data_IF_793361227709
#
_entry.id   IF_793361227709
#
_cell.length_a   1.000
_cell.length_b   1.000
_cell.length_c   1.000
_cell.angle_alpha   90.00
_cell.angle_beta   90.00
_cell.angle_gamma   90.00
#
_symmetry.space_group_name_H-M   'P 1'
#
loop_
_entity.id
_entity.type
_entity.pdbx_description
1 polymer ?
#
# COMPACT_ATOMS: atom_id res chain seq x y z
N UNK A 1 -10.82 5.03 13.06
CA UNK A 1 -12.48 5.37 12.82
C UNK A 1 -12.61 4.52 11.52
N UNK A 2 -12.65 5.05 10.43
CA UNK A 2 -13.04 4.56 8.92
C UNK A 2 -13.13 3.03 8.60
N UNK A 3 -11.42 2.83 9.04
CA UNK A 3 -11.02 1.55 8.68
C UNK A 3 -11.81 0.42 9.57
N UNK A 4 -12.41 0.88 10.60
CA UNK A 4 -13.16 0.17 11.33
C UNK A 4 -14.20 0.09 11.14
N UNK A 5 -15.08 0.79 10.90
CA UNK A 5 -16.45 1.06 10.13
C UNK A 5 -16.45 0.75 9.14
N UNK A 6 -15.70 0.46 8.15
CA UNK A 6 -15.41 -0.08 6.74
C UNK A 6 -15.77 -1.76 7.04
N UNK A 7 -14.31 -2.05 7.86
CA UNK A 7 -14.12 -3.83 8.30
C UNK A 7 -15.47 -4.17 8.74
N UNK A 8 -16.83 -3.46 9.88
CA UNK A 8 -17.10 -4.24 10.51
C UNK A 8 -18.32 -4.24 9.76
N UNK A 9 -19.06 -3.21 8.44
CA UNK A 9 -19.74 -3.08 7.29
C UNK A 9 -19.50 -4.35 6.36
N UNK A 10 -18.24 -4.98 6.22
CA UNK A 10 -17.89 -5.74 4.88
C UNK A 10 -17.57 -7.16 5.84
N UNK A 11 -17.41 -7.33 7.32
CA UNK A 11 -17.61 -8.63 7.83
C UNK A 11 -18.70 -9.40 9.14
N UNK A 12 -19.53 -8.08 9.39
CA UNK A 12 -20.40 -8.36 10.37
C UNK A 12 -21.89 -7.70 9.61
N UNK A 13 -22.03 -7.21 8.55
CA UNK A 13 -23.21 -6.91 8.30
C UNK A 13 -23.58 -8.04 7.06
N UNK A 14 -25.21 -7.67 6.85
CA UNK A 14 -25.70 -8.21 5.28
C UNK A 14 -25.40 -7.93 4.06
N UNK A 15 -25.28 -6.61 4.31
CA UNK A 15 -24.24 -5.37 2.61
C UNK A 15 -22.96 -6.83 2.69
N UNK A 16 -22.45 -6.74 3.68
CA UNK A 16 -20.59 -7.36 3.29
C UNK A 16 -21.10 -8.53 2.86
N UNK A 17 -21.85 -9.60 3.54
CA UNK A 17 -22.54 -10.99 3.01
C UNK A 17 -22.65 -11.11 1.34
N UNK A 18 -23.68 -10.03 0.62
CA UNK A 18 -23.76 -9.52 -0.38
C UNK A 18 -22.77 -9.52 -0.78
N UNK A 19 -21.99 -8.33 -1.20
CA UNK A 19 -21.14 -7.62 -1.43
C UNK A 19 -20.16 -9.19 -1.91
N UNK A 20 -19.28 -9.87 -1.06
CA UNK A 20 -18.39 -10.86 -0.58
C UNK A 20 -19.22 -11.93 -2.16
N UNK A 21 -20.38 -12.27 -1.90
CA UNK A 21 -21.29 -13.19 -2.76
C UNK A 21 -21.10 -12.70 -4.02
N UNK A 22 -21.70 -11.24 -4.08
CA UNK A 22 -21.53 -10.73 -6.01
C UNK A 22 -19.85 -10.55 -6.45
N UNK A 23 -19.00 -10.53 -6.02
CA UNK A 23 -17.68 -10.84 -5.87
C UNK A 23 -17.49 -12.47 -6.70
N UNK A 24 -17.92 -13.66 -6.08
CA UNK A 24 -17.63 -14.48 -6.40
C UNK A 24 -18.76 -15.30 -7.59
N UNK A 25 -19.88 -14.87 -7.13
CA UNK A 25 -21.03 -15.71 -8.04
C UNK A 25 -22.06 -14.56 -7.97
N UNK A 26 -22.13 -13.72 -8.86
CA UNK A 26 -22.45 -12.15 -9.40
C UNK A 26 -24.21 -13.23 -9.97
N UNK A 27 -24.10 -13.62 -11.00
CA UNK A 27 -25.52 -14.53 -11.54
C UNK A 27 -25.92 -15.07 -10.26
N UNK A 28 -25.55 -15.75 -9.43
CA UNK A 28 -26.69 -16.77 -8.33
C UNK A 28 -26.86 -15.39 -7.53
N UNK A 29 -26.32 -14.28 -7.15
CA UNK A 29 -26.62 -13.06 -6.20
C UNK A 29 -27.49 -12.22 -7.49
N UNK A 30 -27.81 -12.64 -8.98
CA UNK A 30 -28.87 -11.84 -9.45
C UNK A 30 -30.12 -12.76 -9.33
N UNK A 31 -30.01 -13.88 -9.65
CA UNK A 31 -31.31 -14.72 -9.56
C UNK A 31 -31.88 -14.57 -8.07
N UNK A 32 -31.44 -14.05 -6.78
CA UNK A 32 -31.87 -13.77 -5.80
C UNK A 32 -32.27 -12.97 -6.14
N UNK A 33 -32.59 -11.76 -6.71
CA UNK A 33 -33.58 -10.24 -6.99
C UNK A 33 -32.58 -9.48 -6.56
N UNK A 34 -30.96 -9.57 -6.40
CA UNK A 34 -30.42 -8.60 -5.27
C UNK A 34 -29.92 -7.90 -7.04
N UNK A 35 -30.06 -6.60 -7.05
CA UNK A 35 -29.19 -5.94 -8.18
C UNK A 35 -27.82 -5.50 -8.45
N UNK A 36 -26.74 -6.55 -8.73
CA UNK A 36 -25.47 -6.61 -8.66
C UNK A 36 -24.91 -5.43 -9.31
N UNK A 37 -25.35 -4.85 -10.23
CA UNK A 37 -24.62 -3.50 -10.83
C UNK A 37 -25.21 -2.53 -9.95
N UNK A 38 -25.99 -2.14 -9.40
CA UNK A 38 -26.45 -1.24 -7.93
C UNK A 38 -25.27 -1.22 -6.62
N UNK A 39 -24.92 -2.91 -6.62
CA UNK A 39 -23.99 -2.85 -5.36
C UNK A 39 -22.75 -2.43 -5.82
N UNK A 40 -22.06 -3.28 -7.18
CA UNK A 40 -20.65 -2.54 -7.61
C UNK A 40 -20.62 -0.85 -7.57
N UNK A 41 -21.79 -0.40 -7.76
CA UNK A 41 -21.89 1.23 -7.99
C UNK A 41 -21.79 1.34 -6.31
N UNK A 42 -22.49 1.21 -5.55
CA UNK A 42 -22.92 1.97 -4.39
C UNK A 42 -21.10 1.54 -3.32
N UNK A 43 -20.16 0.10 -3.84
CA UNK A 43 -18.96 0.19 -3.34
C UNK A 43 -18.26 0.85 -3.48
N UNK A 44 -18.15 1.08 -5.59
CA UNK A 44 -17.15 1.82 -6.11
C UNK A 44 -17.49 3.42 -5.90
N UNK A 45 -18.79 3.40 -5.71
CA UNK A 45 -18.86 5.20 -5.34
C UNK A 45 -18.26 5.50 -3.76
N UNK A 46 -18.77 4.62 -2.93
CA UNK A 46 -18.21 4.80 -1.62
C UNK A 46 -16.75 4.61 -1.68
N UNK A 47 -15.59 4.08 -2.21
CA UNK A 47 -14.16 3.47 -2.72
C UNK A 47 -14.18 5.09 -2.85
N UNK A 48 -14.16 5.25 -4.06
CA UNK A 48 -14.12 6.94 -4.60
C UNK A 48 -14.60 8.41 -3.81
N UNK A 49 -15.67 8.01 -2.76
CA UNK A 49 -15.36 9.29 -2.13
C UNK A 49 -14.68 9.14 -0.70
N UNK A 50 -13.84 8.00 -0.58
CA UNK A 50 -12.66 7.68 0.37
C UNK A 50 -11.71 8.15 -0.06
N UNK A 51 -11.19 7.59 -1.27
CA UNK A 51 -9.96 7.92 -2.30
C UNK A 51 -9.91 9.49 -2.31
N UNK A 52 -11.24 10.36 -2.66
CA UNK A 52 -11.56 11.76 -2.74
C UNK A 52 -11.12 12.57 -1.27
N UNK A 53 -11.79 11.68 -0.11
CA UNK A 53 -11.36 12.74 1.30
C UNK A 53 -9.94 12.03 1.41
N UNK A 54 -9.07 11.12 1.29
CA UNK A 54 -7.72 10.95 1.55
C UNK A 54 -7.16 11.93 0.48
N UNK A 55 -7.44 12.44 -0.66
CA UNK A 55 -6.69 12.98 -1.21
C UNK A 55 -6.90 14.55 -0.94
N UNK A 56 -7.69 15.30 -0.60
CA UNK A 56 -7.69 16.57 0.06
C UNK A 56 -7.16 16.54 1.31
N UNK A 57 -6.83 15.59 2.43
CA UNK A 57 -6.15 15.54 2.97
C UNK A 57 -4.49 15.40 3.08
N UNK A 58 -4.15 14.69 1.97
CA UNK A 58 -2.79 14.88 1.56
C UNK A 58 -2.34 16.34 0.46
N UNK A 59 -3.19 16.24 -0.19
CA UNK A 59 -2.99 17.27 -1.22
C UNK A 59 -2.65 18.54 -0.34
N UNK A 60 -2.97 19.16 0.74
CA UNK A 60 -2.87 19.67 1.57
C UNK A 60 -1.30 19.76 2.02
N UNK A 61 -0.66 18.65 2.23
CA UNK A 61 0.42 18.17 2.82
C UNK A 61 1.64 17.90 2.02
N UNK A 62 1.17 17.90 1.07
CA UNK A 62 2.36 17.34 0.21
C UNK A 62 2.28 18.34 -1.18
N UNK A 63 1.35 19.52 -1.15
CA UNK A 63 0.92 20.20 -2.57
C UNK A 63 0.87 19.51 -3.97
N UNK A 64 0.27 20.27 -4.34
CA UNK A 64 -0.58 19.70 -5.81
C UNK A 64 0.20 19.91 -6.97
N UNK A 65 0.66 19.25 -7.31
CA UNK A 65 1.24 18.98 -8.53
C UNK A 65 0.54 18.35 -9.76
N UNK A 66 0.77 18.85 -11.05
CA UNK A 66 -0.33 17.90 -12.16
C UNK A 66 -0.15 17.27 -12.43
N UNK A 67 1.81 16.52 -12.45
CA UNK A 67 2.44 15.06 -12.51
C UNK A 67 2.38 14.12 -10.70
N UNK A 68 1.24 14.88 -10.16
CA UNK A 68 1.07 14.32 -8.85
C UNK A 68 0.63 12.75 -9.43
N UNK A 69 -0.08 12.91 -9.97
CA UNK A 69 -0.85 11.59 -10.39
C UNK A 69 0.02 10.25 -10.94
N UNK A 70 1.55 10.39 -11.52
CA UNK A 70 2.18 9.39 -12.03
C UNK A 70 3.27 9.17 -10.89
N UNK A 71 3.01 10.23 -9.64
CA UNK A 71 3.93 9.37 -8.55
C UNK A 71 3.36 8.51 -8.00
N UNK A 72 1.83 9.14 -7.14
CA UNK A 72 0.78 8.22 -6.19
C UNK A 72 0.35 7.06 -7.24
N UNK A 73 -0.16 6.99 -8.41
CA UNK A 73 -0.52 6.06 -8.50
C UNK A 73 -0.13 4.47 -8.61
N UNK A 74 1.19 4.65 -9.11
CA UNK A 74 1.97 2.94 -9.32
C UNK A 74 2.26 2.90 -7.17
N UNK A 75 2.13 4.31 -6.71
CA UNK A 75 2.43 3.52 -4.97
C UNK A 75 1.14 2.95 -4.66
N UNK A 76 0.17 3.68 -4.73
CA UNK A 76 -1.27 2.96 -4.64
C UNK A 76 -1.04 1.37 -4.94
N UNK A 77 -1.18 1.12 -6.18
CA UNK A 77 -0.93 0.01 -6.77
C UNK A 77 -0.12 -1.20 -6.11
N UNK A 78 1.03 -0.68 -5.88
CA UNK A 78 1.96 -1.48 -4.91
C UNK A 78 1.67 -1.89 -3.52
N UNK A 79 0.91 -0.64 -3.28
CA UNK A 79 0.23 -1.21 -1.53
C UNK A 79 -1.06 -2.25 -1.73
N UNK A 80 -1.56 -1.91 -2.32
CA UNK A 80 -3.06 -2.95 -2.94
C UNK A 80 -2.40 -4.09 -3.25
N UNK A 81 -1.22 -4.71 -4.42
CA UNK A 81 -0.46 -5.75 -4.59
C UNK A 81 -0.16 -6.50 -3.22
N UNK A 82 0.70 -5.89 -2.46
CA UNK A 82 1.67 -5.77 -1.63
C UNK A 82 0.55 -6.83 -0.21
N UNK A 83 -0.57 -5.83 -0.46
CA UNK A 83 -1.40 -5.83 0.62
C UNK A 83 -2.07 -7.46 0.23
N UNK A 84 -2.67 -7.89 -0.81
CA UNK A 84 -3.29 -8.89 -1.62
C UNK A 84 -4.78 -8.36 -1.87
N UNK A 85 -4.74 -9.02 -3.34
CA UNK A 85 -5.89 -8.65 -4.15
C UNK A 85 -7.23 -9.08 -2.69
N UNK A 86 -7.82 -8.22 -3.08
CA UNK A 86 -9.32 -8.17 -2.33
C UNK A 86 -9.06 -8.52 -0.86
N UNK A 87 -8.25 -8.37 0.06
CA UNK A 87 -8.11 -7.86 1.28
C UNK A 87 -7.66 -6.98 1.76
N UNK A 88 -8.86 -6.33 2.29
CA UNK A 88 -9.01 -4.95 2.86
C UNK A 88 -8.09 -4.93 4.55
N UNK A 89 -7.80 -5.76 5.07
CA UNK A 89 -6.67 -5.85 6.52
C UNK A 89 -5.44 -5.82 5.80
N UNK A 90 -5.30 -6.53 4.85
CA UNK A 90 -3.49 -6.48 3.61
C UNK A 90 -3.26 -5.18 3.32
N UNK A 91 -4.03 -4.47 2.67
CA UNK A 91 -4.02 -2.97 2.42
C UNK A 91 -3.47 -2.12 3.32
N UNK A 92 -4.25 -2.11 4.90
CA UNK A 92 -3.95 -1.46 5.67
C UNK A 92 -2.82 -1.86 6.37
N UNK A 93 -2.32 -3.17 6.75
CA UNK A 93 -1.23 -3.37 6.87
C UNK A 93 0.33 -2.94 6.05
N UNK A 94 0.09 -3.01 4.47
CA UNK A 94 0.83 -2.77 3.51
C UNK A 94 0.68 -1.45 3.23
N UNK A 95 -0.03 -0.77 3.51
CA UNK A 95 0.08 0.79 3.26
C UNK A 95 0.60 1.38 4.98
N UNK A 96 0.89 1.47 5.82
CA UNK A 96 0.61 1.38 6.96
C UNK A 96 2.74 1.01 6.85
N UNK A 97 3.09 -0.19 6.51
CA UNK A 97 4.50 -0.62 6.77
C UNK A 97 5.14 0.13 5.51
N UNK A 98 4.53 0.64 4.17
CA UNK A 98 5.11 0.94 3.35
C UNK A 98 5.73 2.26 3.90
N UNK A 99 4.57 3.02 4.11
CA UNK A 99 5.08 4.71 5.06
C UNK A 99 5.87 4.70 5.91
N UNK A 100 5.86 3.70 6.65
CA UNK A 100 6.91 3.58 7.77
C UNK A 100 7.92 3.62 7.30
N UNK A 101 8.09 2.36 5.68
CA UNK A 101 9.91 2.46 5.38
C UNK A 101 10.15 3.25 4.67
N UNK A 102 8.96 4.03 4.28
CA UNK A 102 9.70 5.40 3.44
C UNK A 102 9.86 6.54 4.42
N UNK A 103 9.33 6.66 5.61
CA UNK A 103 9.44 7.82 6.36
C UNK A 103 10.66 7.61 7.49
N UNK A 104 11.05 5.78 7.81
CA UNK A 104 12.13 5.67 8.05
C UNK A 104 13.30 5.88 7.50
N UNK A 105 13.30 5.45 6.01
CA UNK A 105 14.31 5.75 5.19
C UNK A 105 14.83 7.26 4.62
N UNK A 106 13.72 8.06 5.01
CA UNK A 106 14.06 9.69 4.65
C UNK A 106 14.22 10.34 6.38
N UNK A 107 14.20 9.64 7.35
CA UNK A 107 14.50 10.19 8.75
C UNK A 107 15.45 9.64 9.10
N UNK A 108 16.03 8.39 8.66
CA UNK A 108 17.27 7.64 9.51
C UNK A 108 18.20 8.61 8.30
N UNK A 109 18.74 9.31 7.94
CA UNK A 109 19.43 9.83 6.72
C UNK A 109 20.69 10.27 7.93
N UNK A 110 20.77 9.38 9.69
CA UNK A 110 22.13 9.04 9.83
C UNK A 110 22.96 8.10 8.71
N UNK A 111 23.60 8.69 8.16
CA UNK A 111 24.42 7.94 6.92
C UNK A 111 24.39 7.02 7.80
N UNK A 112 25.20 5.94 7.49
CA UNK A 112 25.69 4.44 7.34
C UNK A 112 27.16 4.83 8.98
N UNK A 113 27.32 5.46 8.54
CA UNK A 113 28.71 5.91 8.98
C UNK A 113 28.61 5.83 10.59
N UNK A 114 27.22 6.00 11.00
CA UNK A 114 26.43 5.71 12.60
C UNK A 114 26.75 4.24 13.21
N UNK A 115 26.47 3.57 12.33
CA UNK A 115 26.19 1.92 12.88
C UNK A 115 27.61 1.59 12.65
N UNK A 116 28.47 2.18 11.47
CA UNK A 116 29.71 1.48 11.66
C UNK A 116 30.61 2.18 13.08
N UNK A 117 30.46 3.60 13.24
CA UNK A 117 30.92 3.64 14.10
C UNK A 117 30.72 3.30 15.64
N UNK A 118 29.62 2.77 15.73
CA UNK A 118 29.33 1.73 16.87
C UNK A 118 29.65 0.81 16.97
N UNK A 119 29.79 0.00 15.87
CA UNK A 119 30.89 -1.44 15.51
C UNK A 119 32.08 -1.20 15.75
N UNK A 120 32.94 -0.18 16.10
CA UNK A 120 34.21 0.45 16.09
C UNK A 120 35.30 0.27 15.24
N UNK A 121 34.65 0.32 14.34
CA UNK A 121 35.57 -0.35 12.55
C UNK A 121 35.78 1.21 11.98
N UNK A 122 36.64 2.14 12.13
CA UNK A 122 37.21 3.45 11.86
C UNK A 122 38.15 3.29 10.43
N UNK A 123 37.12 2.33 9.42
CA UNK A 123 37.54 1.81 8.66
C UNK A 123 38.00 2.83 7.08
N UNK A 124 39.17 3.90 7.24
CA UNK A 124 38.93 4.96 6.39
C UNK A 124 38.91 4.02 4.96
N UNK A 125 38.42 4.01 4.13
CA UNK A 125 38.25 3.30 2.99
C UNK A 125 38.49 4.46 1.54
N UNK A 126 39.76 5.04 1.45
CA UNK A 126 39.70 5.63 -0.17
C UNK A 126 39.52 4.96 -0.80
N UNK A 127 38.57 5.94 -1.66
CA UNK A 127 38.20 6.42 -3.68
C UNK A 127 37.96 5.58 -3.99
N UNK A 128 36.91 4.69 -3.90
CA UNK A 128 35.98 3.59 -5.06
C UNK A 128 34.57 3.74 -4.71
N UNK A 129 34.37 3.41 -2.72
CA UNK A 129 33.27 2.41 -2.82
C UNK A 129 32.18 3.98 -2.30
N UNK A 130 33.00 5.09 -1.70
CA UNK A 130 31.75 6.00 -1.62
C UNK A 130 30.98 6.71 -2.89
N UNK A 131 31.35 6.17 -4.29
CA UNK A 131 30.91 6.64 -5.34
C UNK A 131 29.34 5.48 -5.54
N UNK A 132 29.55 4.27 -4.65
CA UNK A 132 28.48 3.34 -4.57
C UNK A 132 27.80 3.90 -3.33
N UNK A 133 28.31 4.17 -2.53
CA UNK A 133 27.82 4.10 -0.99
C UNK A 133 27.15 5.50 -0.50
N UNK A 134 27.43 6.43 -1.47
CA UNK A 134 26.82 7.73 -0.99
C UNK A 134 25.77 7.81 -2.66
N UNK A 135 25.35 7.27 -3.25
CA UNK A 135 24.18 7.22 -3.63
C UNK A 135 23.16 6.97 -2.88
N UNK A 136 23.00 8.09 -2.05
CA UNK A 136 22.29 8.87 -0.76
C UNK A 136 20.84 7.65 -0.75
N UNK A 137 20.64 7.02 0.29
CA UNK A 137 19.63 6.15 0.66
C UNK A 137 18.29 7.09 0.91
N UNK A 138 18.14 8.49 0.43
CA UNK A 138 17.71 9.05 0.59
C UNK A 138 17.08 9.08 -0.97
N UNK A 139 17.92 8.98 -1.65
CA UNK A 139 17.44 8.66 -3.28
C UNK A 139 16.73 7.39 -3.34
N UNK A 140 17.10 6.11 -2.37
CA UNK A 140 16.46 4.79 -2.64
C UNK A 140 14.91 5.04 -2.14
N UNK A 141 14.52 6.26 -1.52
CA UNK A 141 12.93 6.13 0.10
C UNK A 141 12.07 6.09 -1.71
N UNK A 142 11.92 6.99 -2.38
CA UNK A 142 11.00 6.85 -3.71
C UNK A 142 10.79 5.25 -4.42
N UNK A 143 11.61 4.53 -3.73
CA UNK A 143 12.00 3.00 -4.77
C UNK A 143 11.60 2.04 -3.96
N UNK A 144 11.90 2.50 -2.97
CA UNK A 144 11.25 1.08 -1.59
C UNK A 144 10.01 0.40 -1.96
N UNK A 145 9.00 0.95 -2.06
CA UNK A 145 7.83 0.56 -2.05
C UNK A 145 7.99 -0.63 -3.27
N UNK A 146 8.55 -0.16 -4.48
CA UNK A 146 8.42 -1.14 -5.15
C UNK A 146 9.37 -1.86 -5.01
N UNK A 147 10.71 -2.17 -4.95
CA UNK A 147 11.44 -3.21 -4.13
C UNK A 147 10.83 -3.91 -2.85
N UNK A 148 10.15 -3.25 -2.47
CA UNK A 148 9.36 -4.38 -1.36
C UNK A 148 7.82 -4.85 -2.02
N UNK A 149 7.30 -4.14 -3.29
CA UNK A 149 6.54 -5.41 -4.22
C UNK A 149 7.70 -6.24 -4.86
N UNK A 150 8.58 -6.50 -5.42
CA UNK A 150 9.31 -7.35 -6.14
C UNK A 150 9.86 -8.11 -4.91
N UNK A 151 10.17 -8.06 -3.80
CA UNK A 151 10.89 -9.09 -2.92
C UNK A 151 9.63 -9.55 -2.26
N UNK A 152 8.30 -8.80 -1.94
CA UNK A 152 7.01 -9.84 -1.86
C UNK A 152 6.54 -10.11 -2.68
N UNK A 153 6.64 -10.26 -3.89
CA UNK A 153 6.16 -11.32 -5.00
C UNK A 153 6.88 -12.35 -5.10
N UNK A 154 8.60 -12.31 -5.23
CA UNK A 154 9.44 -13.60 -5.14
C UNK A 154 8.84 -14.20 -3.61
N UNK A 155 8.68 -13.40 -2.16
CA UNK A 155 8.31 -14.44 -1.30
C UNK A 155 6.90 -15.21 -1.06
N UNK A 156 5.64 -14.27 -1.71
CA UNK A 156 4.66 -14.28 -1.36
C UNK A 156 3.52 -13.78 -2.79
N UNK A 157 3.47 -14.30 -3.98
CA UNK A 157 2.78 -13.90 -5.19
C UNK A 157 1.53 -13.44 -5.47
N UNK A 158 1.07 -13.66 -3.64
CA UNK A 158 -0.43 -13.47 -3.88
C UNK A 158 -1.10 -12.30 -2.85
N UNK A 159 0.14 -11.83 -1.90
CA UNK A 159 -0.14 -11.11 -1.09
C UNK A 159 0.36 -11.00 0.16
N UNK A 160 0.23 -10.05 1.58
CA UNK A 160 0.62 -10.37 2.65
C UNK A 160 -0.31 -11.32 2.92
N UNK A 161 -1.64 -10.89 2.78
CA UNK A 161 -2.83 -11.74 3.11
C UNK A 161 -3.87 -12.28 2.19
N UNK A 162 -3.09 -12.87 0.18
CA UNK A 162 -4.28 -12.63 -0.53
C UNK A 162 -4.34 -14.38 0.04
N UNK A 163 -6.08 -14.12 -0.45
CA UNK A 163 -6.56 -15.57 -0.17
C UNK A 163 -6.52 -16.51 -1.22
N UNK A 164 -6.33 -18.30 -1.20
CA UNK A 164 -6.20 -18.86 -2.56
C UNK A 164 -7.91 -19.17 -2.74
N UNK A 165 -8.43 -18.11 -4.32
CA UNK A 165 -9.30 -18.91 -4.58
C UNK A 165 -9.32 -20.21 -5.49
N UNK A 166 -9.55 -21.22 -5.08
CA UNK A 166 -9.43 -22.61 -5.65
C UNK A 166 -10.38 -22.39 -6.07
#
# INVERSE_FOLDING_TARGET
AIFAGLFFVLTKTRAGLIIKAALTHPEIVSSLGHNVPKVFMMVFGLGCALAGLAGVLAGNTLGTDPSMALFLGPIVFVVVVVGGLGSLKGALVASLLIGLIQTFAISLDYSLNNLIEFFGFSLDVESLWHILVDITIATLAPILPYLLLVVMLIARPRGLFGTRDV
#
